data_IF_977632361686
#
_entry.id   IF_977632361686
#
_cell.length_a   1.000
_cell.length_b   1.000
_cell.length_c   1.000
_cell.angle_alpha   90.00
_cell.angle_beta   90.00
_cell.angle_gamma   90.00
#
_symmetry.space_group_name_H-M   'P 1'
#
loop_
_entity.id
_entity.type
_entity.pdbx_description
1 polymer ?
#
# COMPACT_ATOMS: atom_id res chain seq x y z
N UNK A 1 -3.63 28.14 19.92
CA UNK A 1 -2.82 26.36 20.49
C UNK A 1 -1.69 26.60 19.36
N UNK A 2 -0.32 26.17 20.76
CA UNK A 2 0.64 25.43 20.14
C UNK A 2 1.07 24.37 20.25
N UNK A 3 2.03 23.70 19.54
CA UNK A 3 2.41 22.27 19.71
C UNK A 3 3.51 21.89 20.69
N UNK A 4 3.06 21.03 21.37
CA UNK A 4 3.88 21.24 23.05
C UNK A 4 4.57 19.73 22.97
N UNK A 5 4.46 18.23 22.32
CA UNK A 5 5.01 17.51 21.44
C UNK A 5 4.96 16.70 20.26
N UNK A 6 5.58 16.16 19.49
CA UNK A 6 5.33 15.61 18.71
C UNK A 6 6.06 13.87 18.83
N UNK A 7 5.17 13.02 19.23
CA UNK A 7 5.38 11.73 19.42
C UNK A 7 5.83 10.86 18.10
N UNK A 8 6.16 10.12 17.99
CA UNK A 8 6.56 9.28 16.32
C UNK A 8 6.77 7.61 17.34
N UNK A 9 5.86 6.74 16.80
CA UNK A 9 6.14 5.38 16.83
C UNK A 9 6.19 4.65 16.08
N UNK A 10 6.38 3.27 16.06
CA UNK A 10 6.76 2.17 15.16
C UNK A 10 5.94 0.84 15.82
N UNK A 11 4.41 0.70 14.87
CA UNK A 11 4.02 -0.25 15.65
C UNK A 11 3.72 -1.54 14.46
N UNK A 12 3.70 -2.96 15.07
CA UNK A 12 3.63 -3.70 14.76
C UNK A 12 2.54 -4.13 14.50
N UNK A 13 1.76 -4.50 12.69
CA UNK A 13 0.71 -4.59 12.92
C UNK A 13 0.63 -5.88 11.85
N UNK A 14 1.50 -7.27 11.94
CA UNK A 14 1.87 -8.38 11.84
C UNK A 14 2.31 -8.16 10.45
N UNK A 15 1.65 -7.97 9.08
CA UNK A 15 1.84 -7.91 8.21
C UNK A 15 3.09 -7.12 7.72
N UNK A 16 2.79 -5.63 8.21
CA UNK A 16 3.86 -4.58 7.80
C UNK A 16 3.68 -3.49 9.44
N UNK A 17 5.17 -2.49 9.11
CA UNK A 17 4.77 -1.92 10.36
C UNK A 17 4.04 -0.64 9.84
N UNK A 18 3.48 0.24 11.04
CA UNK A 18 2.86 1.41 10.62
C UNK A 18 3.60 2.35 11.38
N UNK A 19 3.87 3.64 10.81
CA UNK A 19 4.37 4.69 11.39
C UNK A 19 3.49 5.55 12.34
N UNK A 20 3.56 5.71 13.62
CA UNK A 20 1.97 6.93 13.72
C UNK A 20 2.69 8.14 14.54
N UNK A 21 2.28 8.96 14.05
CA UNK A 21 2.55 10.42 14.18
C UNK A 21 1.28 11.08 15.61
N UNK A 22 1.89 11.52 16.70
CA UNK A 22 0.79 12.13 17.45
C UNK A 22 1.71 13.38 17.64
N UNK A 23 0.83 14.75 17.14
CA UNK A 23 1.13 16.08 17.41
C UNK A 23 -0.06 16.42 19.02
N UNK A 24 0.47 16.93 20.30
CA UNK A 24 -0.22 16.84 21.20
C UNK A 24 0.01 18.57 20.86
N UNK A 25 -0.75 19.06 22.11
CA UNK A 25 -1.27 20.44 21.85
C UNK A 25 -1.66 21.09 23.31
N UNK A 26 -0.60 22.56 23.69
CA UNK A 26 -1.26 23.42 24.88
C UNK A 26 -3.03 23.12 25.41
N UNK A 27 -3.30 23.08 24.06
CA UNK A 27 -5.19 23.23 24.34
C UNK A 27 -6.29 21.29 24.80
N UNK A 28 -4.77 20.86 24.67
CA UNK A 28 -5.55 19.05 24.97
C UNK A 28 -6.11 18.76 23.95
N UNK A 29 -5.53 18.97 22.18
CA UNK A 29 -6.41 18.51 21.18
C UNK A 29 -5.02 17.91 21.08
N UNK A 30 -4.92 15.95 20.38
CA UNK A 30 -3.91 15.38 20.04
C UNK A 30 -4.80 15.06 18.30
N UNK A 31 -3.44 15.42 17.63
CA UNK A 31 -4.02 15.20 15.93
C UNK A 31 -2.84 13.57 16.01
N UNK A 32 -3.79 12.85 15.05
CA UNK A 32 -2.88 11.82 14.51
C UNK A 32 -2.79 11.45 13.18
N UNK A 33 -1.85 10.72 12.59
CA UNK A 33 -1.53 10.35 11.12
C UNK A 33 -0.88 8.87 11.31
N UNK A 34 -0.98 8.30 9.85
CA UNK A 34 -0.80 7.16 9.80
C UNK A 34 0.38 6.81 8.76
N UNK A 35 1.72 6.83 8.51
CA UNK A 35 1.99 6.28 7.28
C UNK A 35 2.96 5.18 7.24
N UNK A 36 3.11 4.68 5.80
CA UNK A 36 3.96 3.10 5.56
C UNK A 36 4.80 3.49 4.66
N UNK A 37 5.99 3.13 5.19
CA UNK A 37 7.53 3.34 3.91
C UNK A 37 8.01 1.61 3.85
N UNK A 38 7.30 0.34 4.32
CA UNK A 38 8.05 -0.82 4.25
C UNK A 38 9.33 -0.83 4.74
N UNK A 39 9.87 -1.50 4.30
CA UNK A 39 11.68 -1.43 4.66
C UNK A 39 12.30 -0.23 5.43
N UNK A 40 12.21 0.75 4.99
CA UNK A 40 12.58 2.16 5.74
C UNK A 40 12.15 2.78 6.72
N UNK A 41 11.21 2.20 7.15
CA UNK A 41 10.15 2.20 8.60
C UNK A 41 11.16 3.28 9.54
N UNK A 42 12.59 2.70 9.91
CA UNK A 42 13.41 3.13 10.98
C UNK A 42 13.40 4.91 10.38
N UNK A 43 14.18 5.09 8.87
CA UNK A 43 14.96 6.11 8.13
C UNK A 43 13.27 7.10 8.40
N UNK A 44 12.09 6.70 7.94
CA UNK A 44 11.07 7.64 8.22
C UNK A 44 10.74 8.08 9.50
N UNK A 45 10.72 7.29 10.63
CA UNK A 45 10.54 7.29 11.52
C UNK A 45 11.60 8.29 12.43
N UNK A 46 12.58 8.42 11.91
CA UNK A 46 14.19 9.37 12.50
C UNK A 46 13.61 10.74 11.17
N UNK A 47 12.83 10.82 10.30
CA UNK A 47 12.58 11.90 9.40
C UNK A 47 11.96 12.52 10.25
N UNK A 48 10.71 12.24 10.48
CA UNK A 48 9.86 13.05 11.44
C UNK A 48 10.56 13.59 12.49
N UNK A 49 11.52 13.42 13.52
CA UNK A 49 11.88 13.75 14.37
C UNK A 49 12.71 14.91 14.06
N UNK A 50 13.92 14.76 12.60
CA UNK A 50 14.85 15.33 12.37
C UNK A 50 14.26 16.70 11.84
N UNK A 51 13.08 16.75 11.36
CA UNK A 51 11.84 17.23 10.84
C UNK A 51 11.30 18.48 12.17
N UNK A 52 11.01 17.62 13.03
CA UNK A 52 10.09 18.96 14.14
C UNK A 52 11.30 19.41 14.65
N UNK A 53 12.65 18.79 14.81
CA UNK A 53 13.99 19.56 15.41
C UNK A 53 14.31 20.61 14.91
N UNK A 54 14.54 20.66 13.27
CA UNK A 54 15.13 21.37 12.50
C UNK A 54 14.62 22.42 11.76
N UNK A 55 13.06 22.24 11.99
CA UNK A 55 12.18 23.41 11.36
C UNK A 55 11.78 23.99 12.84
N UNK A 56 11.99 23.33 13.90
CA UNK A 56 11.77 23.94 15.13
C UNK A 56 10.10 23.88 15.56
N UNK A 57 9.16 23.11 15.12
CA UNK A 57 7.76 22.68 15.21
C UNK A 57 7.33 23.10 16.60
N UNK A 58 8.16 22.51 17.74
CA UNK A 58 7.67 22.71 18.79
C UNK A 58 7.58 24.54 19.20
N UNK A 59 6.13 24.47 20.03
CA UNK A 59 5.82 26.27 20.27
C UNK A 59 5.01 26.64 19.01
N UNK A 60 5.29 26.10 17.78
CA UNK A 60 4.36 26.38 16.59
C UNK A 60 2.51 26.36 16.84
N UNK A 61 2.22 27.23 15.73
CA UNK A 61 0.73 27.35 15.69
C UNK A 61 0.05 25.57 14.96
N UNK A 62 -0.94 24.56 15.45
CA UNK A 62 -1.08 23.72 14.29
C UNK A 62 -1.23 24.25 13.16
N UNK A 63 -2.51 24.69 13.35
CA UNK A 63 -3.54 24.99 12.35
C UNK A 63 -3.64 25.57 11.16
N UNK A 64 -1.88 26.06 10.81
CA UNK A 64 -1.87 26.55 9.25
C UNK A 64 -0.86 25.11 8.68
N UNK A 65 -1.25 23.87 8.63
CA UNK A 65 -0.57 22.89 8.04
C UNK A 65 0.05 23.18 6.63
N UNK A 66 -0.62 23.84 6.04
CA UNK A 66 0.38 24.56 4.35
C UNK A 66 1.45 25.35 4.68
N UNK A 67 1.37 26.07 5.46
CA UNK A 67 2.66 26.99 5.65
C UNK A 67 3.62 26.05 6.58
N UNK A 68 3.50 24.91 7.34
CA UNK A 68 4.40 24.20 8.11
C UNK A 68 5.26 23.52 6.87
N UNK A 69 3.99 22.24 5.73
CA UNK A 69 4.54 21.87 5.15
C UNK A 69 5.25 22.59 3.38
N UNK A 70 5.10 23.87 3.38
CA UNK A 70 6.25 24.51 2.90
C UNK A 70 7.33 24.74 3.30
N UNK A 71 7.45 24.92 4.55
CA UNK A 71 8.64 24.95 5.66
C UNK A 71 9.34 23.60 5.27
N UNK A 72 8.76 22.43 6.21
CA UNK A 72 9.48 21.36 5.84
C UNK A 72 10.18 21.01 4.27
N UNK A 73 9.50 20.98 3.31
CA UNK A 73 9.74 21.36 1.72
C UNK A 73 10.97 21.89 1.65
N UNK A 74 11.11 23.00 1.94
CA UNK A 74 11.49 24.18 1.49
C UNK A 74 12.72 24.23 2.31
N UNK A 75 12.89 24.46 3.53
CA UNK A 75 14.15 24.28 4.28
C UNK A 75 14.68 23.39 4.16
N UNK A 76 14.76 22.49 3.74
CA UNK A 76 15.28 21.12 3.42
C UNK A 76 15.35 20.78 1.71
N UNK A 77 16.77 21.51 1.14
CA UNK A 77 17.12 21.51 -0.54
C UNK A 77 17.19 20.44 -1.27
N UNK A 78 17.35 19.38 -0.28
CA UNK A 78 17.12 17.69 -0.96
C UNK A 78 15.83 16.90 -0.30
N UNK A 79 14.89 17.68 -0.45
CA UNK A 79 13.72 16.82 0.11
C UNK A 79 13.09 15.80 -0.70
N UNK A 80 12.90 15.67 -1.96
CA UNK A 80 12.65 14.56 -2.59
C UNK A 80 13.00 13.44 -2.51
N UNK A 81 11.93 12.84 -2.48
CA UNK A 81 11.93 11.30 -2.06
C UNK A 81 11.13 10.47 -0.99
N UNK A 82 11.10 9.45 -1.57
CA UNK A 82 10.02 8.72 -0.72
C UNK A 82 10.04 8.98 1.21
N UNK A 83 11.05 8.62 1.26
CA UNK A 83 11.13 8.72 2.90
C UNK A 83 11.32 9.55 3.51
N UNK A 84 11.34 11.17 3.33
CA UNK A 84 11.40 12.44 3.22
C UNK A 84 10.23 13.38 3.29
N UNK A 85 9.15 12.69 1.77
CA UNK A 85 8.20 13.00 1.68
C UNK A 85 6.91 12.58 2.69
N UNK A 86 6.97 11.04 2.75
CA UNK A 86 6.62 10.70 3.99
C UNK A 86 6.31 11.17 5.47
N UNK A 87 7.62 11.08 5.56
CA UNK A 87 7.81 12.08 7.03
C UNK A 87 7.61 13.52 7.08
N UNK A 88 7.35 14.32 5.83
CA UNK A 88 6.54 15.09 5.89
C UNK A 88 5.31 15.05 6.18
N UNK A 89 4.55 14.22 5.27
CA UNK A 89 3.03 14.23 5.52
C UNK A 89 2.71 13.18 6.82
N UNK A 90 3.71 12.81 7.10
CA UNK A 90 3.03 12.13 9.01
C UNK A 90 2.77 13.42 9.84
N UNK A 91 3.95 14.02 9.76
CA UNK A 91 3.26 15.58 10.64
C UNK A 91 2.12 16.42 9.46
N UNK A 92 2.41 16.84 8.60
CA UNK A 92 1.20 17.74 7.45
C UNK A 92 -0.69 16.77 8.10
N UNK A 93 -0.19 15.57 7.72
CA UNK A 93 -1.98 14.89 8.38
C UNK A 93 -2.21 15.01 9.48
N UNK A 94 -1.12 15.06 10.51
CA UNK A 94 -1.42 15.11 11.64
C UNK A 94 -2.15 16.52 12.34
N UNK A 95 -1.35 17.25 11.69
CA UNK A 95 -1.66 18.91 11.51
C UNK A 95 -3.61 19.19 10.88
N UNK A 96 -3.80 18.34 9.94
CA UNK A 96 -5.20 18.26 9.56
C UNK A 96 -6.16 18.12 10.49
N UNK A 97 -5.34 16.77 11.12
CA UNK A 97 -6.29 16.22 12.05
C UNK A 97 -6.74 16.78 13.36
N UNK A 98 -5.76 17.72 13.42
CA UNK A 98 -5.98 18.79 14.64
C UNK A 98 -7.34 19.96 14.44
N UNK A 99 -6.90 20.38 13.45
CA UNK A 99 -7.88 21.32 12.33
C UNK A 99 -9.39 21.00 12.40
N UNK A 100 -9.62 19.80 12.06
CA UNK A 100 -10.62 19.60 11.84
C UNK A 100 -11.30 18.92 13.47
N UNK A 101 -10.66 18.08 14.17
CA UNK A 101 -10.87 18.12 15.92
C UNK A 101 -11.50 19.62 16.31
N UNK A 102 -10.59 20.66 16.22
CA UNK A 102 -10.51 22.06 16.60
C UNK A 102 -12.23 22.24 16.39
N UNK A 103 -12.53 21.91 15.36
CA UNK A 103 -13.98 22.56 14.97
C UNK A 103 -15.21 21.93 14.69
N UNK A 104 -14.95 20.55 15.10
CA UNK A 104 -15.69 19.04 14.96
C UNK A 104 -16.34 18.82 13.73
N UNK A 105 -15.17 18.99 12.57
CA UNK A 105 -15.51 18.42 11.53
C UNK A 105 -14.42 17.26 10.71
N UNK A 106 -15.05 16.51 9.75
CA UNK A 106 -13.92 15.67 9.34
C UNK A 106 -13.23 16.52 8.29
N UNK A 107 -11.68 15.95 8.27
CA UNK A 107 -10.89 16.86 7.27
C UNK A 107 -11.16 16.98 5.91
N UNK A 108 -12.19 15.64 4.95
CA UNK A 108 -11.99 16.61 3.88
C UNK A 108 -13.53 17.86 3.40
N UNK A 109 -14.09 17.99 4.87
CA UNK A 109 -14.74 19.15 4.64
C UNK A 109 -14.07 20.57 4.40
N UNK A 110 -12.70 20.60 4.08
CA UNK A 110 -12.04 21.38 3.87
C UNK A 110 -11.40 21.09 2.57
N UNK A 111 -11.70 20.89 2.10
CA UNK A 111 -11.42 20.20 0.86
C UNK A 111 -12.93 20.05 -0.26
N UNK A 112 -13.72 20.87 0.58
CA UNK A 112 -14.80 21.25 -0.42
C UNK A 112 -15.75 20.06 -0.24
N UNK A 113 -15.59 19.36 0.40
CA UNK A 113 -17.28 17.83 1.44
C UNK A 113 -16.68 16.94 0.18
N UNK A 114 -18.20 16.21 0.57
CA UNK A 114 -18.08 14.92 -0.66
C UNK A 114 -18.47 15.42 -1.72
N UNK A 115 -17.31 14.81 -3.25
CA UNK A 115 -17.88 15.15 -4.48
C UNK A 115 -18.90 14.85 -5.14
N UNK A 116 -19.79 13.43 -4.27
CA UNK A 116 -20.32 13.04 -5.15
C UNK A 116 -21.72 12.49 -4.49
N UNK A 117 -21.75 11.55 -3.08
CA UNK A 117 -22.56 10.93 -2.57
C UNK A 117 -21.98 11.06 -1.02
N UNK A 118 -22.41 10.41 -0.36
CA UNK A 118 -22.19 10.58 1.61
C UNK A 118 -21.34 9.03 2.07
N UNK A 119 -21.03 8.19 0.16
CA UNK A 119 -20.43 6.85 0.61
C UNK A 119 -19.13 6.60 -0.65
N UNK A 120 -18.33 6.31 -0.59
CA UNK A 120 -17.13 6.04 -1.42
C UNK A 120 -17.13 4.47 -1.83
N UNK A 121 -17.40 4.09 -2.89
CA UNK A 121 -17.14 2.57 -3.54
C UNK A 121 -15.87 2.11 -3.16
N UNK A 122 -15.52 0.91 -2.18
CA UNK A 122 -14.57 0.58 -1.79
C UNK A 122 -14.90 -1.25 -2.59
N UNK A 123 -13.09 -1.98 -2.79
CA UNK A 123 -13.02 -2.80 -2.75
C UNK A 123 -12.33 -3.94 -1.76
N UNK A 124 -12.28 -4.84 -1.34
CA UNK A 124 -11.56 -5.92 -0.62
C UNK A 124 -10.51 -6.18 -1.13
N UNK A 125 -9.45 -6.76 -0.43
CA UNK A 125 -8.32 -7.66 -1.08
C UNK A 125 -8.57 -9.05 -0.67
N UNK A 126 -8.18 -10.29 -1.29
CA UNK A 126 -8.78 -11.91 -1.52
C UNK A 126 -7.31 -12.20 -1.85
N UNK A 127 -7.27 -13.56 -0.82
CA UNK A 127 -5.83 -14.48 -1.01
C UNK A 127 -5.88 -14.73 -2.81
N UNK A 128 -4.66 -15.18 -3.24
CA UNK A 128 -4.83 -16.04 -4.29
C UNK A 128 -5.08 -17.88 -4.71
N UNK A 129 -5.37 -17.59 -2.81
CA UNK A 129 -5.19 -19.16 -2.66
C UNK A 129 -4.07 -19.97 -3.51
N UNK A 130 -4.36 -21.71 -3.09
CA UNK A 130 -3.24 -22.62 -3.36
C UNK A 130 -3.71 -23.44 -4.46
N UNK A 131 -5.38 -23.41 -5.08
CA UNK A 131 -6.07 -23.83 -6.36
C UNK A 131 -6.61 -22.51 -6.88
N UNK A 132 -7.39 -23.08 -8.17
CA UNK A 132 -7.92 -22.01 -8.45
C UNK A 132 -9.53 -22.15 -7.92
N UNK A 133 -9.90 -23.13 -7.25
CA UNK A 133 -11.54 -23.16 -6.38
C UNK A 133 -11.06 -22.19 -5.47
N UNK A 134 -10.06 -22.53 -4.61
CA UNK A 134 -9.55 -21.99 -3.09
C UNK A 134 -9.74 -20.29 -3.71
N UNK A 135 -9.25 -20.06 -4.94
CA UNK A 135 -9.33 -18.52 -5.01
C UNK A 135 -10.84 -17.90 -5.29
N UNK A 136 -11.85 -18.67 -5.80
CA UNK A 136 -13.11 -18.98 -6.36
C UNK A 136 -13.71 -18.62 -5.04
N UNK A 137 -13.13 -19.39 -4.09
CA UNK A 137 -14.02 -19.74 -3.02
C UNK A 137 -13.78 -18.26 -1.99
N UNK A 138 -12.67 -17.51 -2.49
CA UNK A 138 -12.02 -16.50 -1.47
C UNK A 138 -12.89 -15.21 -1.94
N UNK A 139 -13.30 -15.21 -2.95
CA UNK A 139 -14.22 -14.58 -4.03
C UNK A 139 -15.70 -14.13 -3.55
N UNK A 140 -15.97 -15.26 -3.57
CA UNK A 140 -17.31 -15.77 -2.76
C UNK A 140 -17.62 -15.38 -1.38
N UNK A 141 -16.20 -15.77 -0.49
CA UNK A 141 -16.55 -15.14 0.56
C UNK A 141 -16.62 -13.64 0.95
N UNK A 142 -15.95 -13.06 -0.33
CA UNK A 142 -15.77 -11.04 -0.14
C UNK A 142 -17.25 -11.02 -0.63
N UNK A 143 -18.08 -11.56 -1.66
CA UNK A 143 -19.19 -11.29 -2.93
C UNK A 143 -20.32 -11.54 -1.20
N UNK A 144 -20.04 -12.56 -0.26
CA UNK A 144 -20.90 -12.72 0.72
C UNK A 144 -21.07 -11.74 1.71
N UNK A 145 -20.09 -11.32 2.10
CA UNK A 145 -20.11 -9.95 3.04
C UNK A 145 -20.22 -8.82 2.01
N UNK A 146 -21.03 -8.71 1.32
CA UNK A 146 -21.49 -7.60 0.25
C UNK A 146 -20.64 -6.29 -0.73
N UNK A 147 -19.18 -6.84 -1.25
CA UNK A 147 -18.24 -6.44 -2.11
C UNK A 147 -18.83 -6.66 -3.10
N UNK A 148 -18.34 -5.94 -4.28
CA UNK A 148 -18.66 -6.50 -6.02
C UNK A 148 -17.23 -6.22 -6.52
N UNK A 149 -16.43 -5.92 -5.82
CA UNK A 149 -15.28 -5.39 -6.35
C UNK A 149 -14.19 -6.22 -5.45
N UNK A 150 -13.18 -7.48 -6.06
CA UNK A 150 -11.86 -7.63 -4.95
C UNK A 150 -10.91 -7.33 -5.80
N UNK A 151 -9.70 -7.60 -4.84
CA UNK A 151 -8.54 -6.89 -5.75
C UNK A 151 -7.34 -8.60 -4.76
N UNK A 152 -6.51 -9.22 -5.82
CA UNK A 152 -5.90 -10.44 -6.05
C UNK A 152 -4.00 -10.21 -6.08
N UNK A 153 -3.19 -10.26 -5.44
CA UNK A 153 -1.96 -10.36 -6.00
C UNK A 153 -2.16 -11.50 -7.64
N UNK A 154 -0.86 -11.60 -8.10
CA UNK A 154 -1.00 -12.45 -9.02
C UNK A 154 -0.85 -13.83 -8.36
N UNK A 155 -1.59 -14.70 -8.31
CA UNK A 155 -2.00 -16.13 -7.67
C UNK A 155 -0.54 -16.74 -8.24
N UNK A 156 0.04 -17.64 -7.67
CA UNK A 156 1.27 -18.65 -8.06
C UNK A 156 2.17 -17.47 -7.89
N UNK A 157 2.48 -16.51 -8.12
CA UNK A 157 3.62 -15.75 -8.95
C UNK A 157 4.21 -15.17 -7.24
N UNK A 158 3.30 -14.98 -6.32
CA UNK A 158 3.42 -13.94 -5.10
C UNK A 158 3.05 -15.05 -3.76
N UNK A 159 1.91 -16.07 -4.13
CA UNK A 159 1.55 -16.50 -2.61
C UNK A 159 1.74 -17.96 -2.57
N UNK A 160 2.70 -18.76 -3.79
CA UNK A 160 2.69 -19.80 -2.93
C UNK A 160 4.83 -20.19 -3.28
N UNK A 161 4.85 -20.52 -2.87
CA UNK A 161 6.32 -21.63 -2.24
C UNK A 161 6.30 -22.84 -3.12
N UNK A 162 6.48 -22.64 -4.40
CA UNK A 162 6.30 -23.90 -5.19
C UNK A 162 7.90 -24.10 -5.05
N UNK A 163 8.46 -25.26 -4.07
CA UNK A 163 9.74 -25.80 -4.42
C UNK A 163 9.71 -26.19 -5.55
N UNK A 164 10.66 -25.63 -6.35
CA UNK A 164 11.34 -26.02 -7.48
C UNK A 164 12.47 -26.66 -7.02
N UNK A 165 12.64 -27.79 -7.13
CA UNK A 165 14.23 -28.17 -6.77
C UNK A 165 15.07 -28.54 -8.24
N UNK A 166 15.76 -28.13 -8.49
CA UNK A 166 16.83 -28.09 -9.32
C UNK A 166 17.94 -28.47 -9.14
N UNK A 167 18.74 -29.91 -9.40
CA UNK A 167 20.11 -30.04 -8.18
C UNK A 167 19.82 -30.17 -6.90
N UNK A 168 18.93 -30.40 -6.33
CA UNK A 168 19.04 -30.58 -4.96
C UNK A 168 18.71 -29.08 -4.11
N UNK A 169 18.69 -28.49 -5.06
CA UNK A 169 18.70 -26.85 -4.29
C UNK A 169 17.08 -26.41 -4.32
N UNK A 170 16.38 -25.99 -2.77
CA UNK A 170 15.57 -25.33 -2.77
C UNK A 170 15.42 -24.07 -3.82
N UNK A 171 14.74 -23.73 -4.52
CA UNK A 171 14.82 -22.30 -5.08
C UNK A 171 12.59 -22.40 -4.83
N UNK A 172 12.70 -21.11 -3.83
CA UNK A 172 11.22 -20.15 -3.54
C UNK A 172 10.75 -19.66 -4.38
N UNK A 173 10.19 -19.47 -5.58
CA UNK A 173 9.77 -18.43 -6.41
C UNK A 173 8.08 -18.25 -5.68
N UNK A 174 8.33 -16.88 -5.31
CA UNK A 174 7.40 -15.86 -4.92
C UNK A 174 7.07 -16.22 -3.02
N UNK A 175 7.84 -15.68 -2.39
CA UNK A 175 7.58 -15.21 -0.99
C UNK A 175 7.02 -14.23 -1.02
N UNK A 176 5.97 -13.94 0.22
CA UNK A 176 5.13 -12.89 0.55
C UNK A 176 6.36 -12.08 1.20
N UNK A 177 6.75 -10.64 0.32
CA UNK A 177 8.02 -9.89 0.35
C UNK A 177 7.08 -8.95 1.73
N UNK A 178 5.88 -9.31 2.29
CA UNK A 178 5.10 -8.76 3.54
C UNK A 178 5.28 -9.15 4.56
N UNK A 179 5.93 -10.76 4.91
CA UNK A 179 6.14 -10.71 6.48
C UNK A 179 6.86 -9.97 6.85
N UNK A 180 6.80 -9.28 7.72
CA UNK A 180 7.56 -8.10 8.97
C UNK A 180 8.29 -8.69 9.65
N UNK A 181 8.60 -10.47 9.31
CA UNK A 181 9.75 -10.91 10.09
C UNK A 181 11.14 -10.45 9.88
N UNK A 182 12.05 -10.07 10.44
CA UNK A 182 13.18 -9.34 10.38
C UNK A 182 14.17 -11.13 10.18
N UNK A 183 13.62 -11.48 8.96
CA UNK A 183 14.58 -12.67 8.57
C UNK A 183 14.36 -12.69 7.09
N UNK A 184 16.21 -13.06 6.71
CA UNK A 184 16.80 -13.26 5.34
C UNK A 184 15.49 -12.97 4.52
N UNK A 185 16.10 -11.90 3.43
CA UNK A 185 16.01 -11.34 2.19
C UNK A 185 16.57 -12.85 1.43
N UNK A 186 15.67 -13.76 1.08
CA UNK A 186 16.49 -14.88 0.23
C UNK A 186 16.88 -14.44 -0.95
N UNK A 187 18.01 -14.31 -1.98
CA UNK A 187 18.25 -13.66 -2.98
C UNK A 187 17.33 -13.95 -3.98
N UNK A 188 16.08 -14.34 -4.10
CA UNK A 188 15.24 -14.38 -4.90
C UNK A 188 13.90 -13.41 -5.68
N UNK A 189 14.72 -12.63 -5.04
CA UNK A 189 13.95 -11.22 -5.73
C UNK A 189 14.59 -10.49 -6.88
N UNK A 190 15.43 -10.94 -7.76
CA UNK A 190 16.09 -11.02 -8.92
C UNK A 190 14.69 -11.43 -10.33
N UNK A 191 14.19 -12.52 -9.64
CA UNK A 191 13.97 -13.39 -10.75
C UNK A 191 12.29 -12.26 -10.93
N UNK A 192 12.28 -11.68 -10.39
CA UNK A 192 11.02 -11.30 -10.81
C UNK A 192 10.21 -10.46 -12.01
N UNK A 193 10.81 -10.49 -13.13
CA UNK A 193 10.58 -9.98 -14.29
C UNK A 193 10.12 -10.59 -14.95
N UNK A 194 10.24 -12.08 -14.75
CA UNK A 194 10.01 -13.29 -15.93
C UNK A 194 8.80 -13.86 -15.45
N UNK A 195 7.51 -13.77 -16.42
CA UNK A 195 6.93 -14.87 -16.37
C UNK A 195 6.62 -15.78 -16.92
N UNK A 196 6.89 -17.03 -16.86
CA UNK A 196 7.16 -18.22 -17.93
C UNK A 196 5.88 -18.20 -18.23
N UNK A 197 6.20 -19.27 -18.91
CA UNK A 197 4.77 -19.95 -19.70
C UNK A 197 3.99 -20.57 -19.19
N UNK A 198 4.66 -21.63 -18.18
CA UNK A 198 4.11 -22.22 -17.15
C UNK A 198 3.23 -21.58 -16.04
N UNK A 199 3.94 -20.38 -15.26
CA UNK A 199 2.77 -20.06 -14.23
C UNK A 199 1.95 -19.13 -14.73
N UNK A 200 2.02 -18.78 -16.16
CA UNK A 200 1.14 -17.67 -16.88
C UNK A 200 -0.25 -18.53 -17.31
N UNK A 201 -0.23 -19.77 -17.65
CA UNK A 201 -1.15 -20.33 -17.73
C UNK A 201 -1.65 -21.22 -16.85
N UNK A 202 -0.98 -21.15 -15.59
CA UNK A 202 -1.82 -21.66 -14.17
C UNK A 202 -2.28 -20.44 -13.58
N UNK A 203 -1.45 -19.02 -13.87
CA UNK A 203 -2.62 -18.07 -13.59
C UNK A 203 -3.89 -17.98 -14.38
N UNK A 204 -3.79 -18.10 -15.44
CA UNK A 204 -5.04 -17.82 -16.29
C UNK A 204 -6.16 -19.28 -15.92
N UNK A 205 -5.70 -20.36 -15.14
CA UNK A 205 -6.67 -20.83 -15.07
C UNK A 205 -7.53 -20.62 -13.04
N UNK A 206 -6.65 -19.65 -12.58
CA UNK A 206 -7.08 -19.03 -11.41
C UNK A 206 -8.36 -18.20 -11.75
N UNK A 207 -8.10 -17.65 -12.86
CA UNK A 207 -9.25 -16.21 -13.51
C UNK A 207 -10.26 -17.18 -13.92
N UNK A 208 -10.02 -17.91 -15.17
CA UNK A 208 -11.16 -18.94 -15.35
C UNK A 208 -12.08 -19.10 -15.07
N UNK A 209 -11.31 -19.97 -13.43
CA UNK A 209 -12.17 -20.75 -12.90
C UNK A 209 -13.25 -19.62 -11.88
N UNK A 210 -12.66 -18.62 -11.32
CA UNK A 210 -13.26 -17.62 -10.77
C UNK A 210 -14.36 -16.85 -11.66
N UNK A 211 -14.07 -16.60 -13.14
CA UNK A 211 -15.38 -16.27 -14.03
C UNK A 211 -16.37 -17.37 -14.61
N UNK A 212 -16.04 -18.77 -14.10
CA UNK A 212 -16.70 -19.98 -14.31
C UNK A 212 -18.15 -20.03 -13.12
N UNK A 213 -17.49 -19.23 -12.07
CA UNK A 213 -18.23 -19.54 -10.90
C UNK A 213 -18.73 -18.36 -10.77
N UNK A 214 -18.50 -17.04 -10.49
CA UNK A 214 -19.55 -15.82 -10.56
C UNK A 214 -19.50 -14.86 -11.65
N UNK A 215 -19.49 -15.64 -12.86
CA UNK A 215 -19.70 -14.55 -14.16
C UNK A 215 -18.96 -12.86 -14.03
N UNK A 216 -20.36 -12.23 -14.07
CA UNK A 216 -20.35 -10.78 -14.07
C UNK A 216 -20.83 -9.92 -12.61
N UNK A 217 -20.60 -10.74 -11.67
CA UNK A 217 -21.34 -10.51 -10.26
C UNK A 217 -20.54 -9.91 -9.67
N UNK A 218 -18.91 -10.33 -9.53
CA UNK A 218 -17.97 -9.80 -8.93
C UNK A 218 -17.23 -9.01 -10.25
N UNK A 219 -16.32 -7.97 -9.74
CA UNK A 219 -14.92 -7.28 -10.61
C UNK A 219 -14.06 -7.81 -10.15
N UNK A 220 -12.96 -8.44 -10.57
CA UNK A 220 -11.96 -9.41 -10.27
C UNK A 220 -10.93 -7.89 -10.64
N UNK A 221 -9.59 -7.61 -9.49
CA UNK A 221 -8.75 -6.63 -10.39
C UNK A 221 -7.48 -7.31 -9.62
N UNK A 222 -6.34 -7.41 -10.20
CA UNK A 222 -4.93 -7.89 -10.18
C UNK A 222 -4.10 -7.11 -10.01
N UNK A 223 -3.08 -7.17 -8.81
CA UNK A 223 -2.04 -5.97 -8.73
C UNK A 223 -0.56 -6.80 -8.90
N UNK A 224 -0.21 -6.38 -9.74
CA UNK A 224 1.33 -7.11 -10.44
C UNK A 224 2.74 -6.20 -9.55
N UNK A 225 2.30 -5.72 -8.54
CA UNK A 225 3.47 -4.66 -7.73
C UNK A 225 4.68 -4.21 -8.42
N UNK A 226 4.32 -3.99 -9.95
CA UNK A 226 5.34 -3.38 -10.43
C UNK A 226 6.64 -4.44 -10.98
N UNK A 227 6.17 -5.73 -11.25
CA UNK A 227 7.16 -6.85 -11.16
C UNK A 227 7.17 -7.83 -12.38
N UNK A 228 6.44 -6.78 -13.63
CA UNK A 228 7.00 -7.60 -14.56
C UNK A 228 7.67 -6.46 -15.81
N UNK A 229 8.75 -7.55 -16.91
CA UNK A 229 9.18 -6.37 -17.62
C UNK A 229 7.82 -6.44 -18.68
N UNK A 230 7.85 -5.21 -19.62
CA UNK A 230 7.05 -4.48 -20.72
C UNK A 230 6.57 -5.98 -21.85
N UNK A 231 7.27 -7.35 -21.66
CA UNK A 231 6.97 -8.15 -22.53
C UNK A 231 5.80 -8.89 -21.89
N UNK A 232 6.52 -9.28 -20.84
CA UNK A 232 5.64 -10.24 -19.71
C UNK A 232 3.99 -9.85 -19.29
N UNK A 233 4.28 -8.30 -18.85
CA UNK A 233 3.23 -7.49 -19.11
C UNK A 233 2.13 -7.81 -20.05
N UNK A 234 2.28 -7.58 -21.10
CA UNK A 234 1.76 -7.13 -22.72
C UNK A 234 1.19 -8.42 -22.58
N UNK A 235 2.11 -9.62 -22.42
CA UNK A 235 1.57 -11.10 -22.45
C UNK A 235 0.59 -11.51 -21.71
N UNK A 236 0.74 -10.70 -20.16
CA UNK A 236 -0.29 -11.05 -19.11
C UNK A 236 -1.74 -10.37 -19.50
N UNK A 237 -1.63 -9.58 -19.72
CA UNK A 237 -2.94 -8.40 -20.31
C UNK A 237 -3.53 -8.90 -21.13
N UNK A 238 -3.02 -9.42 -22.40
CA UNK A 238 -3.43 -10.03 -23.71
C UNK A 238 -4.01 -11.56 -22.89
N UNK A 239 -3.29 -12.14 -21.98
CA UNK A 239 -4.31 -14.01 -21.80
C UNK A 239 -5.37 -13.54 -20.72
N UNK A 240 -4.96 -12.49 -19.40
CA UNK A 240 -6.50 -12.16 -18.89
C UNK A 240 -7.65 -11.20 -19.33
N UNK A 241 -7.52 -10.15 -20.63
CA UNK A 241 -8.69 -10.20 -21.39
C UNK A 241 -9.90 -10.66 -21.02
N UNK A 242 -11.14 -9.95 -20.71
CA UNK A 242 -11.93 -10.68 -20.14
C UNK A 242 -12.27 -11.39 -19.02
N UNK A 243 -10.84 -11.91 -18.39
CA UNK A 243 -11.21 -12.89 -16.90
C UNK A 243 -10.78 -11.43 -15.75
N UNK A 244 -9.77 -10.96 -16.05
CA UNK A 244 -9.31 -9.56 -15.20
C UNK A 244 -10.12 -8.13 -15.37
N UNK A 245 -11.01 -7.69 -14.76
CA UNK A 245 -11.81 -6.10 -15.19
C UNK A 245 -9.72 -5.24 -14.90
N UNK A 246 -9.33 -4.60 -13.62
CA UNK A 246 -8.13 -4.06 -13.89
C UNK A 246 -7.10 -5.20 -13.84
N UNK A 247 -5.97 -4.56 -14.12
CA UNK A 247 -4.25 -5.21 -14.09
C UNK A 247 -3.64 -4.05 -13.09
N UNK A 248 -3.17 -3.81 -11.99
CA UNK A 248 -2.79 -2.56 -11.22
C UNK A 248 -1.07 -2.96 -11.14
N UNK A 249 -0.52 -2.09 -12.03
CA UNK A 249 1.25 -1.90 -11.72
C UNK A 249 1.92 -2.99 -12.31
N UNK A 250 1.34 -3.04 -13.64
CA UNK A 250 2.20 -4.25 -14.46
C UNK A 250 3.50 -4.39 -14.91
N UNK A 251 4.20 -2.74 -15.08
CA UNK A 251 5.16 -2.06 -15.22
C UNK A 251 5.75 -1.47 -13.46
N UNK A 252 7.29 -1.94 -13.73
CA UNK A 252 7.86 -0.60 -12.81
C UNK A 252 7.73 0.93 -12.92
N UNK A 253 7.47 1.82 -12.32
CA UNK A 253 7.60 2.96 -12.56
C UNK A 253 8.12 3.66 -13.57
N UNK A 254 9.29 3.47 -13.61
CA UNK A 254 10.40 3.65 -15.02
C UNK A 254 10.59 3.12 -16.32
N UNK A 255 9.30 2.15 -16.47
CA UNK A 255 8.85 1.59 -17.93
C UNK A 255 7.65 2.41 -18.44
N UNK A 256 7.26 3.88 -17.77
CA UNK A 256 5.49 4.02 -17.99
C UNK A 256 6.05 4.61 -19.73
N UNK A 257 6.65 5.02 -20.03
CA UNK A 257 6.62 5.39 -21.41
C UNK A 257 6.99 4.28 -22.77
#
# INVERSE_FOLDING_TARGET
MKITEIDVRLIDANFRNLIITQIHTDEGITGVSEVVTKRFDDATLNGVRNLTENIGLIGKDPRQPNLHLERMYRDNQWTIGTISVSAISAIEMAMWDIKGKEVGKPVYEFFGGPTFVDRVPVYCHVPGGSTPEEFADNIAAARDRGYRVCKTTLPVYYGQVQKVSTDGAEYRIGGNAYSGTKGKVDGSHNEHQWLDRRILKEVVSFFEEARKIHGDEMEIWVDCHARLSGAHAARLVYELRGLADLIEEPLPPEDID
#
